data_IF_121482854680
#
_entry.id   IF_121482854680
#
_cell.length_a   1.000
_cell.length_b   1.000
_cell.length_c   1.000
_cell.angle_alpha   90.00
_cell.angle_beta   90.00
_cell.angle_gamma   90.00
#
_symmetry.space_group_name_H-M   'P 1'
#
loop_
_entity.id
_entity.type
_entity.pdbx_description
1 polymer ?
#
# COMPACT_ATOMS: atom_id res chain seq x y z
N UNK A 1 -18.24 -8.28 -4.40
CA UNK A 1 -18.38 -9.21 -3.34
C UNK A 1 -17.96 -10.35 -3.15
N UNK A 2 -18.01 -11.53 -4.24
CA UNK A 2 -17.51 -12.53 -4.50
C UNK A 2 -16.19 -12.97 -3.85
N UNK A 3 -15.44 -11.86 -4.52
CA UNK A 3 -13.72 -11.93 -4.09
C UNK A 3 -13.66 -11.81 -2.62
N UNK A 4 -14.04 -10.17 -2.04
CA UNK A 4 -14.17 -10.62 -0.56
C UNK A 4 -14.41 -11.54 0.47
N UNK A 5 -15.67 -12.39 -0.12
CA UNK A 5 -16.09 -13.62 0.34
C UNK A 5 -14.93 -14.58 0.45
N UNK A 6 -14.49 -14.69 -0.64
CA UNK A 6 -13.55 -15.53 -0.79
C UNK A 6 -12.14 -15.55 0.18
N UNK A 7 -11.39 -13.75 0.05
CA UNK A 7 -10.33 -13.46 0.73
C UNK A 7 -10.89 -13.80 2.06
N UNK A 8 -11.95 -13.19 2.36
CA UNK A 8 -12.11 -12.99 3.73
C UNK A 8 -12.36 -14.76 4.76
N UNK A 9 -12.85 -15.57 4.04
CA UNK A 9 -12.77 -17.41 4.39
C UNK A 9 -11.58 -17.72 4.15
N UNK A 10 -11.17 -17.56 3.15
CA UNK A 10 -9.41 -18.11 3.23
C UNK A 10 -9.02 -17.33 4.19
N UNK A 11 -8.66 -16.21 4.54
CA UNK A 11 -7.26 -15.71 5.85
C UNK A 11 -8.54 -16.39 6.86
N UNK A 12 -9.75 -16.29 6.99
CA UNK A 12 -10.01 -16.71 8.49
C UNK A 12 -9.85 -18.09 8.86
N UNK A 13 -10.00 -19.20 8.07
CA UNK A 13 -8.87 -20.49 8.20
C UNK A 13 -7.83 -20.32 7.95
N UNK A 14 -7.22 -19.59 7.34
CA UNK A 14 -5.93 -19.48 7.38
C UNK A 14 -4.90 -18.98 9.16
N UNK A 15 -6.26 -18.22 9.61
CA UNK A 15 -5.44 -17.44 10.79
C UNK A 15 -5.84 -18.69 11.85
N UNK A 16 -7.00 -19.97 12.27
CA UNK A 16 -7.98 -20.25 12.59
C UNK A 16 -7.39 -22.05 12.62
N UNK A 17 -7.30 -22.30 11.99
CA UNK A 17 -7.07 -23.88 11.34
C UNK A 17 -5.63 -24.19 11.50
N UNK A 18 -4.74 -24.74 12.69
CA UNK A 18 -3.46 -25.18 12.16
C UNK A 18 -3.41 -26.70 11.17
N UNK A 19 -4.43 -26.90 10.77
CA UNK A 19 -4.10 -28.14 9.67
C UNK A 19 -4.33 -27.17 8.51
N UNK A 20 -5.02 -26.50 8.14
CA UNK A 20 -5.19 -25.61 7.04
C UNK A 20 -4.38 -24.73 6.69
N UNK A 21 -3.20 -24.25 8.27
CA UNK A 21 -2.38 -23.79 7.60
C UNK A 21 -1.11 -24.19 7.03
N UNK A 22 -0.93 -25.42 8.17
CA UNK A 22 -0.24 -26.50 7.56
C UNK A 22 0.05 -26.95 5.91
N UNK A 23 -1.43 -27.33 5.71
CA UNK A 23 -1.30 -27.50 4.63
C UNK A 23 -0.97 -26.83 3.42
N UNK A 24 -1.60 -25.29 3.85
CA UNK A 24 -0.87 -24.06 2.16
C UNK A 24 0.58 -24.41 3.31
N UNK A 25 1.20 -24.14 3.59
CA UNK A 25 2.38 -24.64 4.23
C UNK A 25 3.39 -25.41 2.98
N UNK A 26 2.82 -26.48 3.09
CA UNK A 26 3.48 -27.38 2.51
C UNK A 26 3.18 -27.58 1.01
N UNK A 27 2.22 -27.12 0.56
CA UNK A 27 1.99 -26.78 -0.97
C UNK A 27 2.64 -25.71 -1.57
N UNK A 28 2.59 -24.72 -0.38
CA UNK A 28 2.81 -23.19 -0.87
C UNK A 28 4.60 -22.95 -0.34
N UNK A 29 5.26 -23.31 -0.62
CA UNK A 29 6.90 -22.98 -0.05
C UNK A 29 7.39 -21.55 0.03
N UNK A 30 6.69 -20.75 -0.73
CA UNK A 30 6.90 -19.42 -0.80
C UNK A 30 6.06 -18.76 0.38
N UNK A 31 6.96 -17.58 0.85
CA UNK A 31 6.07 -16.54 1.31
C UNK A 31 4.87 -16.47 1.79
N UNK A 32 4.03 -16.75 2.52
CA UNK A 32 2.50 -16.02 2.76
C UNK A 32 2.03 -15.40 2.62
N UNK A 33 2.56 -14.16 2.47
CA UNK A 33 2.30 -12.43 2.13
C UNK A 33 2.46 -12.79 0.31
N UNK A 34 3.11 -13.86 0.11
CA UNK A 34 2.19 -13.88 -2.01
C UNK A 34 1.75 -14.80 -2.14
N UNK A 35 0.78 -15.33 -1.53
CA UNK A 35 -0.50 -15.99 -1.75
C UNK A 35 -1.30 -14.82 -2.27
N UNK A 36 -2.03 -15.13 -3.60
CA UNK A 36 -2.70 -14.76 -4.23
C UNK A 36 -4.03 -14.75 -3.42
N UNK A 37 -5.00 -15.43 -3.16
CA UNK A 37 -5.58 -15.53 -2.34
C UNK A 37 -6.25 -14.69 -1.01
N UNK A 38 -4.88 -14.17 -0.59
CA UNK A 38 -4.78 -13.24 0.37
C UNK A 38 -5.30 -11.52 -0.27
N UNK A 39 -4.93 -11.79 -1.40
CA UNK A 39 -5.04 -10.28 -1.89
C UNK A 39 -6.05 -10.07 -2.78
N UNK A 40 -6.60 -11.07 -3.57
CA UNK A 40 -7.49 -11.02 -4.40
C UNK A 40 -8.52 -9.96 -4.44
N UNK A 41 -9.15 -9.82 -3.60
CA UNK A 41 -10.02 -8.92 -2.79
C UNK A 41 -9.63 -7.15 -3.65
N UNK A 42 -8.42 -6.89 -2.63
CA UNK A 42 -7.96 -5.96 -3.08
C UNK A 42 -7.72 -5.32 -4.50
N UNK A 43 -7.05 -6.55 -5.68
CA UNK A 43 -6.84 -6.59 -6.80
C UNK A 43 -7.92 -6.31 -7.48
N UNK A 44 -9.51 -6.61 -7.24
CA UNK A 44 -10.45 -6.12 -7.69
C UNK A 44 -10.99 -5.04 -7.47
N UNK A 45 -11.03 -4.70 -6.63
CA UNK A 45 -11.38 -3.21 -5.76
C UNK A 45 -10.48 -2.29 -6.68
N UNK A 46 -8.70 -2.57 -6.64
CA UNK A 46 -8.32 -1.85 -7.68
C UNK A 46 -8.58 -1.81 -9.06
N UNK A 47 -9.50 -2.60 -9.48
CA UNK A 47 -10.17 -2.54 -10.64
C UNK A 47 -11.23 -2.04 -11.14
N UNK A 48 -11.68 -2.07 -9.70
CA UNK A 48 -13.26 -1.45 -9.67
C UNK A 48 -13.09 0.04 -9.84
N UNK A 49 -11.71 0.32 -8.89
CA UNK A 49 -12.06 1.86 -8.73
C UNK A 49 -11.36 2.47 -9.82
N UNK A 50 -10.26 1.66 -10.70
CA UNK A 50 -10.21 2.37 -12.42
C UNK A 50 -10.94 2.14 -12.79
N UNK A 51 -11.61 1.85 -12.83
CA UNK A 51 -12.81 1.63 -14.09
C UNK A 51 -14.24 2.81 -13.87
N UNK A 52 -13.86 3.07 -12.30
CA UNK A 52 -15.30 3.96 -11.58
C UNK A 52 -14.82 4.99 -11.18
N UNK A 53 -13.46 5.68 -11.50
CA UNK A 53 -12.70 6.32 -10.89
C UNK A 53 -13.19 7.76 -10.84
N UNK A 54 -13.79 8.41 -12.03
CA UNK A 54 -14.78 9.48 -11.55
C UNK A 54 -15.52 9.63 -10.38
N UNK A 55 -16.55 8.56 -10.72
CA UNK A 55 -17.41 8.48 -9.66
C UNK A 55 -16.86 8.14 -8.09
N UNK A 56 -16.50 7.12 -8.16
CA UNK A 56 -15.28 6.99 -6.87
C UNK A 56 -14.68 8.36 -6.17
N UNK A 57 -14.00 9.30 -7.04
CA UNK A 57 -13.33 10.68 -6.76
C UNK A 57 -14.72 11.52 -6.40
N UNK A 58 -15.79 11.84 -7.13
CA UNK A 58 -16.73 12.73 -6.80
C UNK A 58 -17.74 12.30 -4.80
N UNK A 59 -17.60 10.82 -4.88
CA UNK A 59 -18.41 10.10 -3.76
C UNK A 59 -17.65 10.47 -2.58
N UNK A 60 -16.22 10.73 -2.65
CA UNK A 60 -15.07 10.59 -1.75
C UNK A 60 -14.99 12.36 -1.50
N UNK A 61 -14.64 13.21 -2.58
CA UNK A 61 -15.39 14.53 -2.32
C UNK A 61 -16.06 14.92 -1.31
N UNK A 62 -17.22 14.24 -1.76
CA UNK A 62 -18.73 14.81 -1.24
C UNK A 62 -18.48 14.08 0.55
N UNK A 63 -18.36 12.98 0.99
CA UNK A 63 -18.84 11.93 1.86
C UNK A 63 -17.02 11.76 2.38
N UNK A 64 -15.81 12.48 2.53
CA UNK A 64 -14.60 12.37 3.12
C UNK A 64 -14.84 12.35 4.27
N UNK A 65 -15.66 13.21 4.99
CA UNK A 65 -15.39 13.53 6.68
C UNK A 65 -16.14 12.18 7.22
N UNK A 66 -17.32 11.74 6.66
CA UNK A 66 -18.03 10.69 7.03
C UNK A 66 -17.08 8.80 6.67
N UNK A 67 -16.08 8.78 5.51
CA UNK A 67 -14.93 8.04 5.47
C UNK A 67 -14.16 8.05 6.50
N UNK A 68 -14.06 9.43 6.48
CA UNK A 68 -12.66 9.26 8.15
C UNK A 68 -13.52 8.44 9.35
N UNK A 69 -14.19 8.85 9.79
CA UNK A 69 -15.29 8.30 11.24
C UNK A 69 -15.57 7.06 10.62
N UNK A 70 -15.71 6.41 9.61
CA UNK A 70 -15.84 5.02 9.38
C UNK A 70 -14.45 4.19 9.15
N UNK A 71 -13.12 5.45 9.18
CA UNK A 71 -12.14 4.36 8.95
C UNK A 71 -11.55 4.39 11.31
N UNK A 72 -11.87 5.25 11.52
CA UNK A 72 -11.70 5.38 12.95
C UNK A 72 -12.51 4.67 13.44
N UNK A 73 -14.22 4.22 13.33
CA UNK A 73 -14.64 3.52 13.71
C UNK A 73 -14.02 1.99 13.44
N UNK A 74 -13.78 1.72 12.16
CA UNK A 74 -13.13 -0.12 11.90
C UNK A 74 -12.04 -0.14 12.66
N UNK A 75 -11.43 1.29 12.67
CA UNK A 75 -10.31 0.77 13.78
C UNK A 75 -10.51 0.25 14.89
N UNK A 76 -11.61 0.81 15.49
CA UNK A 76 -11.54 0.45 17.06
C UNK A 76 -12.55 -0.95 17.26
N UNK A 77 -13.03 -1.33 15.87
CA UNK A 77 -13.75 -2.13 15.72
C UNK A 77 -12.40 -3.33 15.48
N UNK A 78 -11.91 -3.29 15.07
CA UNK A 78 -10.28 -4.11 14.80
C UNK A 78 -9.56 -3.94 16.14
N UNK A 79 -9.35 -3.25 17.04
CA UNK A 79 -8.43 -3.41 17.79
C UNK A 79 -9.79 -4.42 19.05
N UNK A 80 -10.89 -4.05 19.16
CA UNK A 80 -11.96 -4.80 20.06
C UNK A 80 -12.01 -6.24 19.53
N UNK A 81 -11.49 -6.64 17.90
CA UNK A 81 -11.94 -7.74 17.32
C UNK A 81 -10.58 -8.38 17.89
N UNK A 82 -9.00 -8.26 17.79
CA UNK A 82 -8.20 -8.65 18.24
C UNK A 82 -7.55 -8.87 19.49
N UNK A 83 -7.94 -8.50 20.32
CA UNK A 83 -7.92 -7.78 21.81
C UNK A 83 -6.30 -8.13 22.18
N UNK A 84 -5.69 -8.53 22.89
CA UNK A 84 -4.33 -8.28 23.30
C UNK A 84 -3.72 -8.16 22.21
N UNK A 85 -3.82 -9.42 20.71
CA UNK A 85 -2.79 -9.65 20.02
C UNK A 85 -2.50 -8.43 19.12
N UNK A 86 -3.21 -7.75 19.21
CA UNK A 86 -2.90 -5.88 17.77
C UNK A 86 -1.88 -5.87 16.99
N UNK A 87 -0.91 -5.95 18.52
CA UNK A 87 0.24 -5.84 17.92
C UNK A 87 1.31 -6.92 16.94
N UNK A 88 0.22 -7.60 16.84
CA UNK A 88 1.12 -9.09 16.37
C UNK A 88 0.50 -9.27 15.11
N UNK A 89 -0.08 -8.09 14.30
CA UNK A 89 -1.16 -8.52 13.06
C UNK A 89 -0.10 -8.48 11.81
N UNK A 90 -0.84 -9.23 10.98
CA UNK A 90 0.25 -9.50 9.79
C UNK A 90 -1.15 -8.45 9.01
N UNK A 91 -0.31 -8.47 7.34
CA UNK A 91 -1.70 -7.77 6.36
C UNK A 91 -2.00 -9.57 5.94
N UNK A 92 -1.92 -10.26 6.49
CA UNK A 92 -2.71 -11.41 6.28
C UNK A 92 -4.12 -11.72 7.65
N UNK A 93 -3.79 -10.66 8.26
CA UNK A 93 -4.95 -10.74 9.52
C UNK A 93 -6.40 -10.67 8.60
N UNK A 94 -7.22 -11.52 8.34
CA UNK A 94 -8.63 -11.08 8.19
C UNK A 94 -9.31 -10.01 8.86
N UNK A 95 -9.35 -9.65 10.23
CA UNK A 95 -10.26 -8.04 11.16
C UNK A 95 -9.69 -7.07 10.49
N UNK A 96 -8.44 -6.95 9.72
CA UNK A 96 -7.90 -5.77 9.27
C UNK A 96 -8.22 -5.36 8.23
N UNK A 97 -8.99 -6.50 7.24
CA UNK A 97 -9.41 -5.91 5.91
C UNK A 97 -10.79 -4.86 5.95
N UNK A 98 -11.41 -4.83 6.56
CA UNK A 98 -12.14 -3.78 6.39
C UNK A 98 -11.60 -2.52 6.71
N UNK A 99 -11.09 -2.34 7.53
CA UNK A 99 -10.23 -1.27 7.94
C UNK A 99 -9.14 -0.65 6.86
N UNK A 100 -8.47 -1.62 6.21
CA UNK A 100 -7.41 -1.13 5.28
C UNK A 100 -8.52 -0.63 4.02
N UNK A 101 -9.52 -1.39 3.46
CA UNK A 101 -10.06 -0.82 2.73
C UNK A 101 -10.71 0.57 2.77
N UNK A 102 -11.50 1.17 3.75
CA UNK A 102 -12.01 2.08 4.01
C UNK A 102 -10.25 3.14 4.08
N UNK A 103 -9.38 2.97 4.56
CA UNK A 103 -8.19 4.03 4.67
C UNK A 103 -7.74 3.76 3.25
N UNK A 104 -8.08 2.94 2.77
CA UNK A 104 -7.38 3.17 1.46
C UNK A 104 -8.38 4.17 0.36
N UNK A 105 -9.86 4.29 0.63
CA UNK A 105 -10.97 5.05 -0.04
C UNK A 105 -10.56 6.76 0.74
N UNK A 106 -10.14 6.71 2.11
CA UNK A 106 -9.75 8.11 2.73
C UNK A 106 -8.86 8.36 1.76
N UNK A 107 -7.26 7.60 1.65
CA UNK A 107 -6.52 8.21 1.43
C UNK A 107 -6.44 8.51 -0.04
N UNK A 108 -7.20 7.95 -0.96
CA UNK A 108 -7.41 8.57 -2.14
C UNK A 108 -7.90 9.63 -1.95
N UNK A 109 -9.04 10.07 -1.56
CA UNK A 109 -9.99 11.24 -0.85
C UNK A 109 -9.27 12.55 -0.20
N UNK A 110 -8.11 12.13 0.41
CA UNK A 110 -7.47 13.06 0.83
C UNK A 110 -6.39 13.55 -0.25
N UNK A 111 -5.91 12.52 -1.03
CA UNK A 111 -4.83 13.03 -1.90
C UNK A 111 -5.75 13.54 -3.09
N UNK A 112 -6.84 13.20 -3.48
CA UNK A 112 -7.97 13.80 -4.23
C UNK A 112 -8.15 15.61 -3.80
N UNK A 113 -8.70 15.87 -2.96
CA UNK A 113 -8.71 16.89 -2.19
C UNK A 113 -6.94 17.82 -2.05
N UNK A 114 -6.05 17.43 -1.87
CA UNK A 114 -4.67 18.14 -2.27
C UNK A 114 -3.77 18.08 -3.13
N UNK A 115 -4.41 17.46 -4.47
CA UNK A 115 -4.00 17.21 -5.95
C UNK A 115 -3.26 18.36 -5.91
N UNK A 116 -3.36 19.70 -5.92
CA UNK A 116 -2.20 20.81 -6.33
C UNK A 116 -0.86 20.97 -4.80
N UNK A 117 -1.10 20.48 -4.06
CA UNK A 117 -0.01 21.35 -2.54
C UNK A 117 1.31 19.95 -3.25
N UNK A 118 1.48 18.98 -3.56
CA UNK A 118 2.19 17.96 -3.28
C UNK A 118 2.53 17.19 -5.12
N UNK A 119 1.67 18.11 -6.43
CA UNK A 119 1.77 17.20 -7.28
C UNK A 119 3.40 16.42 -7.77
N UNK A 120 4.00 17.92 -7.95
CA UNK A 120 5.51 17.22 -8.33
C UNK A 120 6.30 15.53 -7.39
N UNK A 121 5.90 16.01 -6.18
CA UNK A 121 6.45 15.32 -5.31
C UNK A 121 5.66 13.79 -5.38
N UNK A 122 4.43 13.49 -5.70
CA UNK A 122 3.76 12.46 -5.55
C UNK A 122 3.92 12.01 -7.19
N UNK A 123 3.98 12.71 -7.71
CA UNK A 123 4.75 11.96 -9.71
C UNK A 123 6.04 11.52 -9.21
N UNK A 124 6.79 12.22 -8.79
CA UNK A 124 7.89 11.80 -8.54
C UNK A 124 8.24 10.32 -7.84
N UNK A 125 7.96 10.52 -6.83
CA UNK A 125 7.27 9.28 -5.96
C UNK A 125 6.59 7.62 -7.29
N UNK A 126 5.66 8.60 -7.49
CA UNK A 126 4.64 7.76 -8.29
C UNK A 126 5.04 6.48 -9.79
N UNK A 127 6.30 7.77 -10.15
CA UNK A 127 7.29 7.51 -11.39
C UNK A 127 8.20 6.25 -10.62
N UNK A 128 8.11 6.09 -9.46
CA UNK A 128 9.61 4.93 -8.70
C UNK A 128 9.11 4.31 -7.78
N UNK A 129 7.36 4.31 -7.96
CA UNK A 129 7.03 3.22 -6.89
C UNK A 129 7.43 1.86 -6.99
N UNK A 130 7.16 1.36 -8.59
CA UNK A 130 7.67 -0.33 -8.32
C UNK A 130 8.98 -0.44 -8.15
N UNK A 131 10.25 0.24 -8.41
CA UNK A 131 11.34 0.39 -7.79
C UNK A 131 11.25 0.37 -6.23
N UNK A 132 10.96 1.62 -5.39
CA UNK A 132 10.37 1.19 -4.03
C UNK A 132 9.88 0.23 -3.70
N UNK A 133 8.63 -0.56 -4.20
CA UNK A 133 8.10 -1.69 -4.02
C UNK A 133 9.30 -3.14 -4.10
N UNK A 134 10.19 -2.92 -4.82
CA UNK A 134 11.34 -3.61 -5.03
C UNK A 134 12.50 -3.49 -4.03
N UNK A 135 12.96 -2.32 -3.47
CA UNK A 135 14.02 -2.33 -2.88
C UNK A 135 13.46 -2.15 -1.49
N UNK A 136 12.45 -1.65 -0.92
CA UNK A 136 11.57 -1.44 0.08
C UNK A 136 12.37 -2.35 1.28
N UNK A 137 12.26 -3.81 1.09
CA UNK A 137 12.32 -4.73 2.02
C UNK A 137 14.18 -5.14 2.36
N UNK A 138 15.30 -4.87 1.48
CA UNK A 138 16.17 -4.97 1.63
C UNK A 138 16.94 -3.80 2.63
N UNK A 139 16.16 -2.45 2.10
CA UNK A 139 16.33 -1.14 2.89
C UNK A 139 15.77 -1.79 3.99
N UNK A 140 14.80 -1.62 4.77
CA UNK A 140 14.16 -2.32 5.82
C UNK A 140 15.32 -2.95 7.09
N UNK A 141 15.57 -4.45 6.35
CA UNK A 141 16.19 -5.41 7.32
C UNK A 141 17.75 -4.74 7.41
N UNK A 142 18.28 -3.77 6.51
CA UNK A 142 19.68 -3.56 6.43
C UNK A 142 19.44 -2.27 7.98
N UNK A 143 18.13 -1.28 7.67
CA UNK A 143 17.82 -0.21 8.85
C UNK A 143 17.87 -1.27 9.97
N UNK A 144 17.02 -2.62 10.20
CA UNK A 144 16.95 -3.13 11.85
C UNK A 144 18.32 -3.26 11.79
N UNK A 145 18.86 -4.08 10.81
CA UNK A 145 20.22 -4.67 11.33
C UNK A 145 21.46 -3.63 11.80
N UNK A 146 21.59 -2.79 11.13
CA UNK A 146 22.57 -1.76 11.85
C UNK A 146 22.19 -0.26 13.00
N UNK A 147 20.34 -0.13 13.03
CA UNK A 147 19.97 0.79 14.23
C UNK A 147 19.23 0.52 15.40
N UNK A 148 19.91 -0.14 16.36
CA UNK A 148 19.37 0.23 17.42
C UNK A 148 19.46 1.31 18.23
N UNK A 149 19.13 2.45 17.30
CA UNK A 149 18.87 3.59 17.46
C UNK A 149 18.07 4.21 18.65
N UNK A 150 16.67 3.30 18.07
CA UNK A 150 15.17 4.04 17.62
C UNK A 150 14.88 3.05 18.71
N UNK A 151 14.79 2.06 19.42
CA UNK A 151 14.23 1.26 19.92
C UNK A 151 13.17 1.45 20.96
N UNK A 152 13.49 2.37 21.65
CA UNK A 152 12.52 3.23 22.34
C UNK A 152 11.48 3.97 21.97
N UNK A 153 11.30 4.57 20.57
CA UNK A 153 10.50 5.38 19.54
C UNK A 153 9.69 5.23 18.33
N UNK A 154 9.24 3.97 18.57
CA UNK A 154 8.31 3.43 17.36
C UNK A 154 8.25 4.54 16.51
N UNK A 155 7.33 5.08 16.60
CA UNK A 155 6.85 6.18 15.89
C UNK A 155 7.85 6.78 14.91
N UNK A 156 8.77 7.86 15.64
CA UNK A 156 10.04 8.14 15.78
C UNK A 156 10.90 7.28 14.14
N UNK A 157 11.06 6.24 14.52
CA UNK A 157 11.46 4.98 13.53
C UNK A 157 10.82 4.62 12.68
N UNK A 158 9.54 4.57 12.64
CA UNK A 158 8.84 4.67 11.22
C UNK A 158 8.84 5.88 10.45
N UNK A 159 9.17 6.81 10.85
CA UNK A 159 8.51 8.41 10.18
C UNK A 159 10.25 8.02 9.55
N UNK A 160 11.14 8.18 9.73
CA UNK A 160 12.69 8.32 10.17
C UNK A 160 12.67 6.84 8.67
N UNK A 161 12.60 5.79 8.74
CA UNK A 161 12.43 4.60 7.64
C UNK A 161 11.78 5.00 7.03
N UNK A 162 10.81 5.75 6.81
CA UNK A 162 9.58 5.55 5.46
C UNK A 162 10.71 6.76 4.84
N UNK A 163 11.07 7.67 5.00
CA UNK A 163 12.03 9.18 4.41
C UNK A 163 13.11 8.14 4.02
N UNK A 164 13.81 7.62 4.75
CA UNK A 164 15.21 6.90 4.35
C UNK A 164 14.97 6.12 2.90
N UNK A 165 13.83 5.17 3.03
CA UNK A 165 13.85 4.05 1.90
C UNK A 165 12.94 4.65 1.12
N UNK A 166 12.67 5.89 0.86
CA UNK A 166 11.95 6.77 0.12
C UNK A 166 13.24 7.43 -0.58
N UNK A 167 13.85 8.28 0.05
CA UNK A 167 14.95 8.69 -0.39
C UNK A 167 15.86 8.12 -0.95
N UNK A 168 16.21 6.82 -0.52
CA UNK A 168 17.34 6.17 -0.76
C UNK A 168 16.67 5.24 -2.49
N UNK A 169 15.85 5.11 -2.60
CA UNK A 169 15.12 4.14 -3.63
C UNK A 169 15.04 5.28 -4.70
N UNK A 170 14.48 6.96 -4.45
CA UNK A 170 14.60 7.84 -5.38
C UNK A 170 16.41 7.80 -5.96
N UNK A 171 17.20 8.20 -4.89
CA UNK A 171 18.15 8.41 -5.57
C UNK A 171 18.77 7.31 -6.43
N UNK A 172 19.04 6.20 -5.96
CA UNK A 172 19.96 5.09 -6.51
C UNK A 172 18.52 4.97 -8.08
N UNK A 173 17.41 5.03 -7.94
CA UNK A 173 16.40 4.87 -9.32
C UNK A 173 17.08 6.30 -10.11
N UNK A 174 17.37 7.36 -10.00
CA UNK A 174 17.41 8.31 -10.82
C UNK A 174 18.93 7.94 -11.00
N UNK A 175 20.17 7.63 -10.42
CA UNK A 175 21.24 6.96 -10.56
C UNK A 175 21.12 5.94 -11.57
N UNK A 176 20.44 4.79 -12.11
CA UNK A 176 19.77 3.76 -12.50
C UNK A 176 19.72 3.93 -14.19
N UNK A 177 18.71 4.88 -14.07
CA UNK A 177 17.86 5.47 -15.13
C UNK A 177 18.52 6.12 -15.79
N UNK A 178 20.33 6.46 -15.70
CA UNK A 178 21.11 6.46 -16.65
C UNK A 178 21.61 5.40 -17.40
N UNK A 179 21.29 4.08 -17.34
CA UNK A 179 21.71 3.08 -17.52
C UNK A 179 21.36 2.83 -18.56
N UNK A 180 20.97 1.88 -19.83
CA UNK A 180 19.71 1.95 -20.95
C UNK A 180 19.14 -0.17 -20.28
N UNK A 181 20.31 -0.67 -19.49
CA UNK A 181 19.81 -2.25 -18.88
C UNK A 181 18.26 -1.80 -17.59
N UNK A 182 19.01 -1.24 -16.60
CA UNK A 182 18.14 -0.57 -15.52
C UNK A 182 16.79 0.14 -15.95
N UNK A 183 16.44 0.67 -17.01
CA UNK A 183 15.21 1.25 -17.74
C UNK A 183 14.14 -0.12 -17.32
N UNK A 184 14.46 -1.03 -17.70
CA UNK A 184 13.28 -2.22 -17.79
C UNK A 184 12.80 -2.51 -16.23
N UNK A 185 13.79 -2.94 -15.50
CA UNK A 185 13.49 -2.52 -14.26
C UNK A 185 13.00 -1.47 -13.29
N UNK A 186 13.36 -0.14 -13.71
CA UNK A 186 12.33 0.80 -13.24
C UNK A 186 11.08 1.02 -13.93
N UNK A 187 10.81 0.56 -14.76
CA UNK A 187 9.40 0.83 -15.73
C UNK A 187 9.59 1.61 -16.53
N UNK A 188 8.66 1.79 -17.46
CA UNK A 188 8.02 2.57 -18.25
C UNK A 188 7.84 3.82 -17.85
N UNK A 189 9.08 4.89 -17.83
CA UNK A 189 9.19 6.09 -17.06
C UNK A 189 9.04 6.88 -18.61
N UNK A 190 8.45 7.77 -18.36
CA UNK A 190 8.23 9.28 -19.13
C UNK A 190 9.61 9.35 -19.45
N UNK A 191 10.29 9.80 -20.08
CA UNK A 191 11.43 10.27 -20.67
C UNK A 191 12.00 11.18 -20.26
N UNK A 192 11.47 12.45 -19.81
CA UNK A 192 11.42 13.60 -19.50
C UNK A 192 10.37 13.74 -17.76
N UNK A 193 10.84 13.66 -16.86
CA UNK A 193 10.16 14.65 -15.83
C UNK A 193 10.17 16.02 -16.22
N UNK A 194 9.22 16.54 -16.95
CA UNK A 194 8.54 17.53 -17.01
C UNK A 194 7.55 18.31 -15.92
N UNK A 195 8.68 18.40 -15.12
CA UNK A 195 8.07 18.81 -13.70
C UNK A 195 6.79 19.94 -13.90
N UNK A 196 6.72 20.55 -14.62
CA UNK A 196 5.96 22.51 -14.88
C UNK A 196 4.79 22.22 -15.43
N UNK A 197 4.38 20.99 -16.85
CA UNK A 197 3.65 21.30 -17.67
C UNK A 197 2.74 20.23 -17.94
N UNK A 198 2.48 19.35 -16.48
CA UNK A 198 1.52 18.15 -16.53
C UNK A 198 0.28 18.77 -16.20
N UNK A 199 -0.66 19.08 -18.08
CA UNK A 199 -1.93 18.86 -17.68
C UNK A 199 -2.80 17.61 -18.73
N UNK A 200 -3.36 17.16 -17.39
CA UNK A 200 -4.32 15.72 -17.70
C UNK A 200 -5.25 16.05 -18.77
N UNK A 201 -4.44 15.10 -19.67
CA UNK A 201 -5.28 14.79 -21.29
C UNK A 201 -7.17 14.56 -20.89
N UNK A 202 -7.55 14.67 -19.70
CA UNK A 202 -8.88 14.53 -19.74
C UNK A 202 -9.59 15.90 -19.74
N UNK A 203 -8.89 17.18 -19.94
CA UNK A 203 -9.37 18.38 -20.15
C UNK A 203 -9.48 18.98 -21.08
N UNK A 204 -9.71 18.04 -22.04
CA UNK A 204 -9.78 18.24 -23.81
C UNK A 204 -10.96 17.50 -24.09
N UNK A 205 -12.07 17.30 -23.01
CA UNK A 205 -13.04 16.92 -23.99
C UNK A 205 -14.69 17.42 -23.31
#
# INVERSE_FOLDING_TARGET
VLAFVVQQTFLYYFNHSDAFHTFVKHYYPLSENTMILGWIFYFFLGGFIGYNYQRVLSFLEKYLVIMIMLALGSYVLFIALSGDDYWNVTSFTYSLTLYNSIMFFVLIGICAHFKTMLLNTVQMISAFSFFIYLLHPIILDSLFAYTNIFEDNTVVFLAVSLLMIIGICIGVGMMLREFYIFRFVIGKQPYKLQFNNYQPSWKSH
#
